data_IF_662374448054
#
_entry.id   IF_662374448054
#
_cell.length_a   1.000
_cell.length_b   1.000
_cell.length_c   1.000
_cell.angle_alpha   90.00
_cell.angle_beta   90.00
_cell.angle_gamma   90.00
#
_symmetry.space_group_name_H-M   'P 1'
#
loop_
_entity.id
_entity.type
_entity.pdbx_description
1 polymer ?
#
# COMPACT_ATOMS: atom_id res chain seq x y z
N UNK A 1 14.04 -20.30 12.48
CA UNK A 1 12.67 -19.29 11.83
C UNK A 1 13.36 -18.45 10.69
N UNK A 2 12.64 -19.10 9.47
CA UNK A 2 13.14 -18.13 8.47
C UNK A 2 12.11 -16.72 8.32
N UNK A 3 12.64 -15.52 8.17
CA UNK A 3 11.75 -14.46 7.76
C UNK A 3 12.38 -14.11 6.69
N UNK A 4 11.35 -14.26 5.54
CA UNK A 4 11.42 -13.25 4.49
C UNK A 4 10.43 -11.99 4.37
N UNK A 5 10.87 -11.02 3.82
CA UNK A 5 10.45 -9.35 3.45
C UNK A 5 10.67 -8.84 2.36
N UNK A 6 9.76 -8.69 1.91
CA UNK A 6 9.83 -7.34 0.06
C UNK A 6 9.06 -6.08 0.30
N UNK A 7 9.22 -5.52 -0.36
CA UNK A 7 8.75 -4.17 -0.03
C UNK A 7 7.80 -3.83 -1.67
N UNK A 8 6.69 -3.18 -1.67
CA UNK A 8 6.03 -2.88 -2.65
C UNK A 8 5.97 -1.53 -2.91
N UNK A 9 7.42 -1.25 -4.29
CA UNK A 9 7.24 0.24 -5.05
C UNK A 9 6.14 0.40 -5.44
N UNK A 10 5.32 2.03 -5.07
CA UNK A 10 4.32 2.53 -6.06
C UNK A 10 4.49 3.50 -6.67
N UNK A 11 3.72 3.58 -7.73
CA UNK A 11 4.04 5.21 -8.24
C UNK A 11 3.79 6.49 -7.37
N UNK A 12 4.10 8.24 -7.47
CA UNK A 12 3.80 8.95 -6.63
C UNK A 12 2.53 8.97 -6.48
N UNK A 13 1.61 8.69 -8.08
CA UNK A 13 0.35 9.39 -8.12
C UNK A 13 -0.45 8.16 -6.89
N UNK A 14 -0.40 6.99 -6.63
CA UNK A 14 -0.38 5.75 -6.11
C UNK A 14 -0.50 6.11 -4.04
N UNK A 15 0.75 6.92 -4.12
CA UNK A 15 1.19 7.02 -2.61
C UNK A 15 0.35 7.95 -1.99
N UNK A 16 0.31 9.46 -3.09
CA UNK A 16 -0.27 10.71 -2.65
C UNK A 16 -1.46 10.40 -3.03
N UNK A 17 -2.81 9.39 -3.58
CA UNK A 17 -4.29 9.19 -3.66
C UNK A 17 -4.65 7.90 -3.47
N UNK A 18 -4.08 7.51 -2.11
CA UNK A 18 -4.27 5.77 -1.50
C UNK A 18 -5.58 5.92 -1.43
N UNK A 19 -6.56 6.53 -1.20
CA UNK A 19 -7.80 6.59 -0.59
C UNK A 19 -8.76 5.77 -2.66
N UNK A 20 -8.23 6.33 -2.92
CA UNK A 20 -9.47 6.01 -4.66
C UNK A 20 -8.54 4.54 -4.65
N UNK A 21 -7.56 4.34 -4.60
CA UNK A 21 -7.51 2.78 -4.91
C UNK A 21 -7.44 2.02 -3.38
N UNK A 22 -8.00 2.23 -2.30
CA UNK A 22 -8.52 1.30 -1.31
C UNK A 22 -9.98 1.27 -1.70
N UNK A 23 -10.72 2.36 -2.26
CA UNK A 23 -12.48 2.42 -2.99
C UNK A 23 -11.99 1.29 -4.11
N UNK A 24 -11.29 1.12 -5.32
CA UNK A 24 -11.30 0.27 -6.03
C UNK A 24 -10.80 -1.22 -5.80
N UNK A 25 -10.03 -1.23 -4.74
CA UNK A 25 -9.05 -2.82 -4.89
C UNK A 25 -8.74 -3.03 -3.49
N UNK A 26 -9.90 -3.92 -3.41
CA UNK A 26 -10.14 -4.74 -1.86
C UNK A 26 -8.85 -5.27 -1.27
N UNK A 27 -8.12 -5.97 -1.93
CA UNK A 27 -6.36 -6.39 -1.63
C UNK A 27 -5.83 -4.83 -1.06
N UNK A 28 -5.82 -4.15 -1.78
CA UNK A 28 -5.23 -2.88 -1.97
C UNK A 28 -5.85 -2.10 -0.24
N UNK A 29 -6.92 -1.59 0.39
CA UNK A 29 -7.49 -1.30 1.28
C UNK A 29 -6.79 -2.34 2.45
N UNK A 30 -7.40 -3.57 2.38
CA UNK A 30 -6.82 -4.73 3.11
C UNK A 30 -5.27 -4.60 3.69
N UNK A 31 -4.23 -4.18 3.27
CA UNK A 31 -2.79 -3.89 3.33
C UNK A 31 -2.62 -2.28 3.26
N UNK A 32 -3.03 -1.12 2.86
CA UNK A 32 -2.50 0.02 2.58
C UNK A 32 -3.89 1.05 3.09
N UNK A 33 -4.99 0.06 4.11
CA UNK A 33 -5.96 1.55 4.02
C UNK A 33 -5.58 2.49 5.51
N UNK A 34 -4.51 1.40 6.40
CA UNK A 34 -4.49 2.30 7.47
C UNK A 34 -3.05 3.35 7.17
N UNK A 35 -3.30 4.57 8.09
CA UNK A 35 -2.54 5.90 7.87
C UNK A 35 -1.03 5.27 8.46
N UNK A 36 -1.03 4.05 9.41
CA UNK A 36 0.35 3.72 9.84
C UNK A 36 0.98 2.94 8.15
N UNK A 37 0.24 2.30 7.80
CA UNK A 37 1.00 1.54 6.87
C UNK A 37 1.51 2.20 5.68
N UNK A 38 2.69 2.28 5.41
CA UNK A 38 3.51 3.20 4.50
C UNK A 38 3.63 2.54 3.07
N UNK A 39 3.33 3.80 2.22
CA UNK A 39 3.81 3.62 0.67
C UNK A 39 4.97 4.21 0.95
N UNK A 40 5.79 3.21 -0.58
CA UNK A 40 7.05 3.95 -0.50
C UNK A 40 6.69 4.48 -1.80
N UNK A 41 8.03 5.08 -3.06
CA UNK A 41 8.04 5.57 -4.54
C UNK A 41 9.27 5.05 -4.58
#
# INVERSE_FOLDING_TARGET
>A
MIIDFHTHLFPESICSGRECYCESEPAFELLYHSPTSRLVS
#
